data_IF_141855272679
#
_entry.id   IF_141855272679
#
_cell.length_a   1.000
_cell.length_b   1.000
_cell.length_c   1.000
_cell.angle_alpha   90.00
_cell.angle_beta   90.00
_cell.angle_gamma   90.00
#
_symmetry.space_group_name_H-M   'P 1'
#
loop_
_entity.id
_entity.type
_entity.pdbx_description
1 polymer ?
#
# COMPACT_ATOMS: atom_id res chain seq x y z
N UNK A 1 -47.39 36.34 12.49
CA UNK A 1 -46.89 35.58 13.16
C UNK A 1 -46.52 34.09 12.24
N UNK A 2 -45.41 34.29 11.60
CA UNK A 2 -45.40 32.90 10.46
C UNK A 2 -44.95 31.68 11.12
N UNK A 3 -45.76 30.57 10.91
CA UNK A 3 -45.51 29.55 12.06
C UNK A 3 -44.14 28.86 11.55
N UNK A 4 -43.33 28.14 12.04
CA UNK A 4 -42.08 27.17 10.90
C UNK A 4 -42.97 26.63 10.57
N UNK A 5 -43.20 26.00 9.39
CA UNK A 5 -43.30 24.86 8.79
C UNK A 5 -42.20 23.32 9.10
N UNK A 6 -42.94 22.76 9.78
CA UNK A 6 -42.19 21.39 10.47
C UNK A 6 -41.23 20.35 9.24
N UNK A 7 -42.33 20.15 7.88
CA UNK A 7 -41.74 19.60 6.80
C UNK A 7 -40.19 19.88 6.59
N UNK A 8 -40.18 21.44 6.51
CA UNK A 8 -38.91 22.09 5.87
C UNK A 8 -37.94 21.90 6.55
N UNK A 9 -37.95 22.25 8.04
CA UNK A 9 -37.16 21.76 9.04
C UNK A 9 -36.39 20.20 9.06
N UNK A 10 -37.28 19.16 8.71
CA UNK A 10 -37.05 18.12 8.98
C UNK A 10 -36.16 17.87 7.66
N UNK A 11 -36.60 18.23 6.17
CA UNK A 11 -35.46 18.10 5.35
C UNK A 11 -34.15 18.61 5.36
N UNK A 12 -34.12 20.25 6.42
CA UNK A 12 -32.51 20.66 6.48
C UNK A 12 -31.94 20.06 7.56
N UNK A 13 -32.73 19.36 8.79
CA UNK A 13 -31.53 18.38 9.29
C UNK A 13 -31.59 17.49 8.85
N UNK A 14 -32.14 16.57 8.32
CA UNK A 14 -31.41 15.02 7.42
C UNK A 14 -30.32 15.33 6.45
N UNK A 15 -30.64 16.81 5.69
CA UNK A 15 -29.63 17.17 4.86
C UNK A 15 -27.89 17.33 5.58
N UNK A 16 -28.44 17.95 6.92
CA UNK A 16 -27.13 18.71 7.36
C UNK A 16 -26.51 17.50 8.17
N UNK A 17 -27.34 16.33 8.36
CA UNK A 17 -26.92 15.57 9.53
C UNK A 17 -25.89 14.42 8.03
N UNK A 18 -26.81 14.36 6.46
CA UNK A 18 -25.86 13.74 5.95
C UNK A 18 -24.66 14.48 5.71
N UNK A 19 -24.51 15.93 5.49
CA UNK A 19 -23.86 16.75 5.52
C UNK A 19 -22.57 16.31 6.19
N UNK A 20 -22.88 16.43 7.77
CA UNK A 20 -22.06 15.93 8.56
C UNK A 20 -21.23 14.45 8.54
N UNK A 21 -22.03 13.57 8.23
CA UNK A 21 -21.54 12.14 7.86
C UNK A 21 -20.43 12.21 6.70
N UNK A 22 -21.21 13.11 5.66
CA UNK A 22 -20.42 13.19 4.34
C UNK A 22 -19.07 13.82 4.55
N UNK A 23 -19.03 15.23 5.47
CA UNK A 23 -17.69 15.86 5.90
C UNK A 23 -17.04 15.33 6.60
N UNK A 24 -17.37 13.89 7.58
CA UNK A 24 -16.50 13.78 8.55
C UNK A 24 -15.70 11.83 7.98
N UNK A 25 -16.77 11.37 6.88
CA UNK A 25 -16.47 10.61 5.78
C UNK A 25 -15.25 11.06 4.74
N UNK A 26 -15.24 12.32 4.47
CA UNK A 26 -14.38 12.92 3.30
C UNK A 26 -13.16 13.15 4.39
N UNK A 27 -12.99 13.99 5.56
CA UNK A 27 -12.37 14.30 6.46
C UNK A 27 -11.03 12.77 7.05
N UNK A 28 -12.47 11.49 6.87
CA UNK A 28 -11.21 10.43 7.25
C UNK A 28 -10.55 9.89 6.01
N UNK A 29 -11.64 10.20 5.22
CA UNK A 29 -10.49 9.69 3.84
C UNK A 29 -9.65 10.42 3.08
N UNK A 30 -9.77 11.65 3.27
CA UNK A 30 -8.53 12.57 3.07
C UNK A 30 -7.36 12.64 4.20
N UNK A 31 -7.47 12.26 5.52
CA UNK A 31 -6.47 11.83 6.31
C UNK A 31 -5.67 10.50 5.74
N UNK A 32 -6.77 9.49 5.46
CA UNK A 32 -6.24 8.30 5.45
C UNK A 32 -5.57 8.22 4.39
N UNK A 33 -5.76 8.78 2.69
CA UNK A 33 -5.07 8.93 1.81
C UNK A 33 -3.80 9.59 1.94
N UNK A 34 -4.23 10.78 3.03
CA UNK A 34 -2.84 11.44 3.17
C UNK A 34 -1.67 10.71 4.29
N UNK A 35 -2.23 9.85 5.22
CA UNK A 35 -1.15 8.88 6.29
C UNK A 35 -0.73 7.91 5.11
N UNK A 36 -1.34 7.43 3.94
CA UNK A 36 -0.90 6.50 3.29
C UNK A 36 0.07 6.92 2.17
N UNK A 37 -0.03 8.21 1.60
CA UNK A 37 1.50 8.70 1.30
C UNK A 37 2.32 9.33 1.72
N UNK A 38 2.13 9.56 3.25
CA UNK A 38 3.37 9.60 4.00
C UNK A 38 4.45 8.46 4.15
N UNK A 39 3.11 7.33 4.76
CA UNK A 39 4.37 6.36 5.07
C UNK A 39 4.15 5.46 3.60
N UNK A 40 3.68 5.63 2.37
CA UNK A 40 4.70 5.38 1.49
C UNK A 40 5.94 6.07 0.46
N UNK A 41 5.66 7.27 1.11
CA UNK A 41 7.14 8.26 0.99
C UNK A 41 8.13 7.78 1.61
N UNK A 42 7.79 7.42 3.11
CA UNK A 42 8.63 6.87 3.88
C UNK A 42 9.36 5.78 4.21
N UNK A 43 8.63 4.55 3.52
CA UNK A 43 9.02 3.15 3.23
C UNK A 43 9.70 3.12 1.59
N UNK A 44 9.49 3.94 0.82
CA UNK A 44 10.80 4.13 -0.52
C UNK A 44 12.17 4.85 0.80
N UNK A 45 11.90 5.53 0.96
CA UNK A 45 13.13 6.20 1.82
C UNK A 45 14.29 5.35 2.82
N UNK A 46 13.33 4.38 3.28
CA UNK A 46 13.94 3.74 4.20
C UNK A 46 14.28 2.31 3.39
N UNK A 47 14.06 1.90 2.33
CA UNK A 47 14.22 1.19 1.78
C UNK A 47 15.88 0.93 0.78
N UNK A 48 15.65 2.31 0.50
CA UNK A 48 16.90 2.47 -0.27
C UNK A 48 18.47 3.27 0.82
N UNK A 49 17.72 3.15 2.11
CA UNK A 49 18.50 3.11 3.21
C UNK A 49 19.02 1.69 3.62
N UNK A 50 18.37 0.44 3.26
CA UNK A 50 18.41 -0.65 3.63
C UNK A 50 17.89 -0.99 5.10
N UNK A 51 17.13 0.21 5.84
CA UNK A 51 16.54 -0.09 6.75
C UNK A 51 15.57 -1.13 7.06
N UNK A 52 15.82 -2.62 6.25
CA UNK A 52 14.23 -3.42 6.58
C UNK A 52 13.89 -3.46 7.58
N UNK A 53 14.37 -3.53 8.86
CA UNK A 53 13.50 -3.64 9.99
C UNK A 53 12.43 -2.32 10.15
N UNK A 54 12.53 -1.47 9.52
CA UNK A 54 12.26 0.22 10.11
C UNK A 54 10.85 0.34 8.86
N UNK A 55 11.74 -0.57 7.25
CA UNK A 55 10.09 -0.82 6.60
C UNK A 55 9.35 -2.06 7.03
N UNK A 56 9.81 -3.28 7.44
CA UNK A 56 8.98 -4.10 8.56
C UNK A 56 8.44 -3.18 9.12
N UNK A 57 8.52 -2.59 9.78
CA UNK A 57 8.18 -2.25 11.69
C UNK A 57 6.50 -1.16 10.47
N UNK A 58 7.50 -0.15 9.95
CA UNK A 58 6.19 0.49 9.27
C UNK A 58 5.03 -0.08 8.50
N UNK A 59 5.40 -0.76 8.04
CA UNK A 59 4.68 -1.57 7.19
C UNK A 59 3.42 -2.73 8.19
N UNK A 60 4.13 -2.87 9.23
CA UNK A 60 3.05 -3.71 9.94
C UNK A 60 1.84 -2.31 11.31
N UNK A 61 2.31 -1.31 11.00
CA UNK A 61 1.75 -0.35 11.52
C UNK A 61 0.67 -0.04 10.73
N UNK A 62 0.49 -0.47 9.27
CA UNK A 62 -0.63 0.03 7.91
C UNK A 62 -1.70 -0.74 8.09
N UNK A 63 -2.89 0.09 8.36
CA UNK A 63 -3.79 -0.06 8.29
C UNK A 63 -4.42 -1.00 7.16
N UNK A 64 -4.10 -0.85 6.45
CA UNK A 64 -4.41 -0.45 5.03
C UNK A 64 -2.94 -1.09 4.10
N UNK A 65 -3.32 -1.80 3.20
CA UNK A 65 -1.58 -2.12 2.39
C UNK A 65 -2.02 -1.94 0.71
N UNK A 66 -1.68 -1.01 -0.06
CA UNK A 66 -1.60 -1.43 -1.25
C UNK A 66 -0.52 -2.18 -1.93
N UNK A 67 -0.46 -2.01 -3.50
CA UNK A 67 0.28 -3.15 -4.31
C UNK A 67 1.91 -1.82 -4.20
N UNK A 68 1.83 -0.87 -4.02
CA UNK A 68 2.66 0.13 -3.83
C UNK A 68 3.55 -0.23 -2.38
N UNK A 69 2.85 -0.05 -1.22
CA UNK A 69 3.67 -0.46 -0.30
C UNK A 69 3.88 -2.06 -0.06
N UNK A 70 3.53 -3.27 -0.83
CA UNK A 70 3.85 -4.62 -0.97
C UNK A 70 4.81 -4.40 -1.82
N UNK A 71 4.78 -3.89 -3.04
CA UNK A 71 5.85 -4.24 -3.58
C UNK A 71 7.55 -3.43 -3.18
N UNK A 72 7.31 -2.26 -2.50
CA UNK A 72 8.31 -1.45 -1.71
C UNK A 72 9.13 -2.41 -0.77
N UNK A 73 8.08 -3.15 -0.03
CA UNK A 73 8.68 -4.09 1.19
C UNK A 73 9.73 -5.34 0.43
N UNK A 74 8.84 -6.19 -0.61
CA UNK A 74 9.46 -6.89 -1.37
C UNK A 74 11.02 -6.35 -2.07
N UNK A 75 11.02 -5.26 -2.59
CA UNK A 75 12.23 -4.87 -3.09
C UNK A 75 13.32 -4.41 -2.22
N UNK A 76 12.68 -4.10 -0.83
CA UNK A 76 13.40 -3.91 0.24
C UNK A 76 14.34 -5.11 0.81
N UNK A 77 13.41 -6.10 0.88
CA UNK A 77 13.87 -7.58 1.28
C UNK A 77 15.33 -8.24 0.51
N UNK A 78 14.54 -8.04 -0.97
CA UNK A 78 15.06 -8.38 -2.09
C UNK A 78 16.70 -7.92 -1.92
N UNK A 79 16.82 -6.74 -1.58
CA UNK A 79 18.10 -5.66 -2.64
C UNK A 79 18.85 -5.98 -0.85
N UNK A 80 18.22 -6.58 0.29
CA UNK A 80 18.87 -6.67 1.36
C UNK A 80 19.91 -8.00 2.11
N UNK A 81 20.10 -8.59 0.84
CA UNK A 81 20.27 -10.52 0.65
C UNK A 81 19.40 -11.16 1.09
N UNK A 82 17.89 -11.03 1.80
CA UNK A 82 16.76 -11.46 1.91
C UNK A 82 15.92 -12.53 0.97
N UNK A 83 16.68 -13.12 0.05
CA UNK A 83 15.60 -13.49 -1.20
C UNK A 83 14.96 -14.51 -0.43
N UNK A 84 14.63 -15.42 -0.18
CA UNK A 84 14.25 -15.94 0.89
C UNK A 84 13.11 -15.71 1.49
N UNK A 85 12.81 -14.40 2.27
CA UNK A 85 11.93 -13.82 2.97
C UNK A 85 11.03 -12.96 1.84
N UNK A 86 11.84 -12.24 0.39
CA UNK A 86 11.37 -11.49 -0.20
C UNK A 86 10.45 -12.51 -1.14
N UNK A 87 10.88 -13.94 -1.36
CA UNK A 87 9.87 -14.69 -2.14
C UNK A 87 8.87 -15.44 -1.18
N UNK A 88 8.87 -15.64 0.17
CA UNK A 88 7.43 -15.33 1.18
C UNK A 88 6.38 -14.54 0.62
N UNK A 89 6.99 -13.37 1.28
CA UNK A 89 6.66 -12.10 0.90
C UNK A 89 5.27 -11.75 -0.57
N UNK A 90 6.07 -12.28 -1.44
CA UNK A 90 6.16 -11.94 -3.09
C UNK A 90 4.77 -13.15 -3.43
N UNK A 91 5.02 -14.30 -2.57
CA UNK A 91 3.62 -15.41 -2.69
C UNK A 91 2.70 -15.03 -1.63
N UNK A 92 2.34 -14.55 -0.72
CA UNK A 92 1.68 -13.98 0.23
C UNK A 92 1.00 -12.95 -0.24
N UNK A 93 1.66 -11.74 -1.25
CA UNK A 93 1.40 -10.74 -1.97
C UNK A 93 -0.58 -10.59 -2.66
N UNK A 94 -1.22 -10.22 -2.27
CA UNK A 94 -2.57 -10.71 -3.01
C UNK A 94 -2.75 -9.98 -4.56
N UNK A 95 -2.18 -9.45 -4.66
CA UNK A 95 -1.64 -8.50 -5.95
C UNK A 95 -0.13 -8.77 -6.36
N UNK A 96 -0.01 -9.60 -7.72
CA UNK A 96 1.03 -9.76 -8.68
C UNK A 96 1.75 -9.06 -9.53
N UNK A 97 1.99 -7.71 -9.55
CA UNK A 97 2.41 -6.84 -10.72
C UNK A 97 3.48 -6.82 -11.54
N UNK A 98 3.74 -6.59 -12.29
CA UNK A 98 4.94 -6.69 -13.04
C UNK A 98 5.63 -6.04 -12.34
N UNK A 99 5.53 -4.73 -11.57
CA UNK A 99 6.31 -4.27 -10.65
C UNK A 99 6.93 -5.54 -9.47
N UNK A 100 6.44 -6.70 -9.18
CA UNK A 100 6.41 -6.46 -7.57
C UNK A 100 7.55 -8.30 -8.23
N UNK A 101 6.76 -9.15 -9.60
CA UNK A 101 8.30 -9.67 -10.64
C UNK A 101 9.44 -9.25 -10.77
N UNK A 102 9.39 -7.43 -11.43
CA UNK A 102 10.63 -6.81 -11.88
C UNK A 102 11.64 -6.64 -10.17
N UNK A 103 10.96 -6.37 -9.20
CA UNK A 103 11.58 -6.39 -8.22
C UNK A 103 12.26 -7.64 -7.45
N UNK A 104 11.66 -8.38 -7.87
CA UNK A 104 12.05 -10.31 -7.39
C UNK A 104 13.15 -10.93 -8.12
N UNK A 105 12.89 -10.28 -9.28
CA UNK A 105 14.05 -11.07 -10.23
C UNK A 105 14.78 -10.31 -10.33
N UNK A 106 15.09 -8.98 -10.19
CA UNK A 106 16.22 -7.76 -10.22
C UNK A 106 17.37 -8.24 -8.97
N UNK A 107 16.33 -8.94 -7.72
CA UNK A 107 16.85 -9.20 -6.69
C UNK A 107 17.48 -10.07 -6.93
N UNK A 108 17.54 -11.40 -7.45
CA UNK A 108 17.76 -12.34 -7.29
C UNK A 108 19.53 -12.33 -8.54
N UNK A 109 18.83 -11.64 -9.80
CA UNK A 109 20.26 -11.22 -10.77
C UNK A 109 21.24 -10.27 -9.66
N UNK A 110 20.81 -8.89 -9.17
CA UNK A 110 22.09 -8.55 -8.65
C UNK A 110 22.73 -9.57 -7.14
N UNK A 111 22.30 -10.73 -6.78
CA UNK A 111 22.81 -11.42 -5.68
C UNK A 111 23.49 -12.76 -6.50
N UNK A 112 23.61 -12.61 -7.88
CA UNK A 112 23.83 -13.71 -8.53
C UNK A 112 23.50 -14.95 -8.76
N UNK A 113 22.51 -15.19 -8.14
CA UNK A 113 21.17 -15.71 -9.03
C UNK A 113 20.63 -15.98 -9.69
N UNK A 114 21.25 -16.31 -11.00
CA UNK A 114 20.82 -15.92 -12.37
C UNK A 114 20.32 -17.07 -12.95
N UNK A 115 20.41 -18.51 -12.55
CA UNK A 115 19.22 -19.66 -12.47
C UNK A 115 17.90 -19.13 -12.10
N UNK A 116 17.95 -18.81 -10.91
CA UNK A 116 16.68 -18.62 -10.30
C UNK A 116 15.71 -17.72 -10.69
N UNK A 117 16.51 -16.30 -11.04
CA UNK A 117 16.26 -15.53 -11.74
C UNK A 117 15.29 -15.97 -13.00
N UNK A 118 16.54 -16.76 -13.82
CA UNK A 118 15.81 -17.25 -15.12
C UNK A 118 14.44 -17.95 -15.02
N UNK A 119 14.06 -19.07 -14.08
CA UNK A 119 12.96 -19.98 -14.28
C UNK A 119 12.15 -19.10 -13.46
N UNK A 120 12.08 -18.07 -12.48
CA UNK A 120 10.99 -17.07 -12.56
C UNK A 120 10.49 -16.39 -13.70
N UNK A 121 11.13 -15.86 -13.89
CA UNK A 121 11.17 -15.39 -15.14
C UNK A 121 10.81 -16.00 -16.33
N UNK A 122 10.20 -17.22 -15.95
CA UNK A 122 9.69 -18.35 -17.55
C UNK A 122 8.08 -18.28 -16.70
N UNK A 123 8.13 -18.34 -15.21
CA UNK A 123 7.03 -18.67 -14.90
C UNK A 123 6.10 -17.32 -14.62
N UNK A 124 6.27 -16.32 -15.53
CA UNK A 124 5.40 -15.31 -15.71
C UNK A 124 4.77 -15.09 -16.84
N UNK A 125 3.41 -14.79 -16.61
CA UNK A 125 2.96 -15.38 -17.54
C UNK A 125 2.56 -13.47 -18.68
N UNK A 126 2.94 -12.40 -17.76
CA UNK A 126 2.34 -11.37 -18.46
C UNK A 126 1.56 -10.49 -18.36
N UNK A 127 0.76 -10.76 -17.20
CA UNK A 127 -0.64 -10.26 -17.71
C UNK A 127 -0.47 -8.85 -16.19
#
# INVERSE_FOLDING_TARGET
MIKPNFKFLNFYFKSFHQCIHMRSNHFHFANYSRLKIDSNQVLKKLSKTGRINEVRKLFDKMPERDEFTWNTLIAAYAASEKLTEAMKLFKETPIKSSITWNSLILGYCQHGMKTEAFDLSSTWDGN
#
